data_IF_625027653976
#
_entry.id   IF_625027653976
#
_cell.length_a   1.000
_cell.length_b   1.000
_cell.length_c   1.000
_cell.angle_alpha   90.00
_cell.angle_beta   90.00
_cell.angle_gamma   90.00
#
_symmetry.space_group_name_H-M   'P 1'
#
loop_
_entity.id
_entity.type
_entity.pdbx_description
1 polymer ?
#
# COMPACT_ATOMS: atom_id res chain seq x y z
N UNK A 1 -26.41 -5.15 -10.41
CA UNK A 1 -26.10 -5.27 -9.26
C UNK A 1 -25.01 -5.00 -9.12
N UNK A 2 -24.26 -3.91 -8.42
CA UNK A 2 -22.30 -4.10 -7.87
C UNK A 2 -22.46 -5.01 -6.87
N UNK A 3 -21.21 -5.39 -6.30
CA UNK A 3 -20.39 -5.69 -5.29
C UNK A 3 -20.28 -5.76 -4.15
N UNK A 4 -20.77 -4.00 -4.27
CA UNK A 4 -20.68 -3.48 -2.93
C UNK A 4 -22.21 -2.55 -2.91
N UNK A 5 -23.45 -2.91 -3.50
CA UNK A 5 -24.27 -2.10 -3.34
C UNK A 5 -24.72 -2.04 -1.96
N UNK A 6 -24.85 -0.46 -1.64
CA UNK A 6 -25.67 -0.02 -0.25
C UNK A 6 -24.76 -0.09 0.45
N UNK A 7 -23.72 -0.27 0.59
CA UNK A 7 -22.51 0.05 1.34
C UNK A 7 -21.86 1.93 1.15
N UNK A 8 -21.11 2.35 2.06
CA UNK A 8 -20.96 3.50 2.12
C UNK A 8 -19.42 3.26 2.12
N UNK A 9 -18.71 4.59 1.53
CA UNK A 9 -17.10 4.42 1.88
C UNK A 9 -16.56 5.94 2.09
N UNK A 10 -15.58 6.04 3.11
CA UNK A 10 -14.74 7.23 2.84
C UNK A 10 -13.21 7.30 1.81
N UNK A 11 -12.91 8.19 1.32
CA UNK A 11 -11.67 7.72 0.02
C UNK A 11 -11.06 9.56 0.53
N UNK A 12 -10.30 9.36 1.25
CA UNK A 12 -9.38 10.78 1.37
C UNK A 12 -8.24 10.69 -0.18
N UNK A 13 -8.59 11.80 -0.77
CA UNK A 13 -7.91 12.57 -1.70
C UNK A 13 -8.61 12.19 -3.15
N UNK A 14 -9.59 12.02 -3.02
CA UNK A 14 -10.73 11.71 -3.75
C UNK A 14 -10.77 12.18 -4.91
N UNK A 15 -10.17 13.94 -4.72
CA UNK A 15 -10.62 14.68 -5.54
C UNK A 15 -10.23 14.63 -6.96
N UNK A 16 -8.53 13.94 -7.52
CA UNK A 16 -7.57 13.76 -8.35
C UNK A 16 -7.26 12.26 -8.42
N UNK A 17 -6.81 12.07 -9.54
CA UNK A 17 -5.98 10.36 -9.90
C UNK A 17 -6.47 9.32 -9.61
N UNK A 18 -5.37 8.79 -8.91
CA UNK A 18 -5.96 7.23 -8.23
C UNK A 18 -7.09 7.30 -7.47
N UNK A 19 -7.15 8.38 -6.02
CA UNK A 19 -8.70 8.63 -5.49
C UNK A 19 -10.07 8.99 -6.59
N UNK A 20 -10.19 9.67 -7.30
CA UNK A 20 -10.83 10.53 -8.37
C UNK A 20 -11.35 9.02 -9.20
N UNK A 21 -11.08 8.07 -9.49
CA UNK A 21 -10.73 6.83 -10.71
C UNK A 21 -11.66 5.79 -9.34
N UNK A 22 -10.86 5.26 -7.84
CA UNK A 22 -11.49 4.80 -7.18
C UNK A 22 -13.31 5.25 -6.38
N UNK A 23 -13.04 6.61 -6.65
CA UNK A 23 -14.80 7.15 -6.59
C UNK A 23 -16.03 7.15 -7.43
N UNK A 24 -15.12 7.25 -8.37
CA UNK A 24 -15.84 6.57 -9.64
C UNK A 24 -16.29 5.41 -9.94
N UNK A 25 -15.33 4.73 -9.30
CA UNK A 25 -15.98 2.56 -9.70
C UNK A 25 -17.02 2.34 -8.61
N UNK A 26 -16.86 3.14 -7.32
CA UNK A 26 -17.54 2.93 -6.25
C UNK A 26 -18.95 3.75 -6.70
N UNK A 27 -19.06 4.46 -7.05
CA UNK A 27 -20.63 4.85 -7.70
C UNK A 27 -21.06 3.86 -8.98
N UNK A 28 -19.91 3.55 -9.38
CA UNK A 28 -20.58 2.15 -10.31
C UNK A 28 -21.27 1.35 -9.76
N UNK A 29 -20.57 0.42 -8.34
CA UNK A 29 -20.65 -0.47 -7.87
C UNK A 29 -22.47 -0.13 -6.57
N UNK A 30 -22.68 1.45 -7.11
CA UNK A 30 -23.97 1.40 -6.30
C UNK A 30 -23.19 2.02 -4.55
N UNK A 31 -22.07 2.35 -4.18
CA UNK A 31 -21.55 2.62 -3.13
C UNK A 31 -21.80 4.36 -3.07
N UNK A 32 -22.12 4.80 -1.96
CA UNK A 32 -22.33 6.43 -1.38
C UNK A 32 -20.90 6.38 -1.06
N UNK A 33 -20.24 7.91 -1.43
CA UNK A 33 -18.88 8.03 -1.23
C UNK A 33 -18.90 9.32 -0.42
N UNK A 34 -17.93 9.45 1.15
CA UNK A 34 -17.47 10.86 1.28
C UNK A 34 -16.31 10.89 0.53
N UNK A 35 -15.99 11.95 0.75
CA UNK A 35 -14.10 12.65 0.22
C UNK A 35 -13.96 13.50 1.15
N UNK A 36 -12.43 12.99 1.70
CA UNK A 36 -11.48 14.02 2.21
C UNK A 36 -10.44 14.53 1.35
N UNK A 37 -10.90 15.79 0.88
CA UNK A 37 -9.41 16.29 0.12
C UNK A 37 -9.59 17.88 0.26
N UNK A 38 -7.83 18.42 0.09
CA UNK A 38 -7.61 19.46 0.54
C UNK A 38 -7.78 20.73 -0.42
N UNK A 39 -7.81 20.11 -1.46
CA UNK A 39 -7.75 21.33 -2.56
C UNK A 39 -9.36 21.88 -2.93
N UNK A 40 -9.69 23.05 -2.80
CA UNK A 40 -11.12 23.45 -2.67
C UNK A 40 -11.72 23.22 -4.52
N UNK A 41 -10.41 23.64 -5.23
CA UNK A 41 -11.24 23.80 -6.85
C UNK A 41 -11.79 21.86 -7.12
N UNK A 42 -11.34 21.08 -6.44
CA UNK A 42 -11.49 19.44 -6.30
C UNK A 42 -12.74 19.08 -6.00
N UNK A 43 -12.68 19.84 -4.44
CA UNK A 43 -14.54 19.61 -3.62
C UNK A 43 -15.43 20.44 -5.30
N UNK A 44 -15.10 21.17 -5.52
CA UNK A 44 -16.16 21.86 -6.41
C UNK A 44 -16.75 20.58 -7.29
N UNK A 45 -15.28 20.35 -7.94
CA UNK A 45 -15.38 19.67 -9.39
C UNK A 45 -15.89 17.83 -8.87
N UNK A 46 -16.19 17.73 -7.83
CA UNK A 46 -16.75 16.08 -7.25
C UNK A 46 -18.11 16.57 -7.18
N UNK A 47 -18.81 17.57 -6.37
CA UNK A 47 -20.00 17.83 -6.08
C UNK A 47 -21.01 17.90 -7.52
N UNK A 48 -20.20 18.81 -8.45
CA UNK A 48 -20.47 18.84 -9.91
C UNK A 48 -21.01 17.53 -10.40
N UNK A 49 -19.92 16.83 -10.66
CA UNK A 49 -19.75 15.47 -11.43
C UNK A 49 -20.80 14.56 -10.69
N UNK A 50 -20.90 14.47 -9.31
CA UNK A 50 -21.84 13.43 -8.94
C UNK A 50 -22.43 13.62 -7.65
N UNK A 51 -22.95 15.07 -7.77
CA UNK A 51 -23.94 15.67 -6.62
C UNK A 51 -24.26 14.42 -5.27
N UNK A 52 -25.46 14.02 -5.33
CA UNK A 52 -25.55 13.77 -4.08
C UNK A 52 -25.20 12.22 -3.34
N UNK A 53 -24.76 11.64 -4.21
CA UNK A 53 -24.03 10.70 -4.22
C UNK A 53 -22.23 10.86 -3.85
N UNK A 54 -22.34 11.43 -3.51
CA UNK A 54 -20.24 12.26 -3.31
C UNK A 54 -20.56 13.03 -2.12
N UNK A 55 -20.04 12.84 -0.99
CA UNK A 55 -20.53 14.32 0.23
C UNK A 55 -18.97 14.70 0.61
N UNK A 56 -18.08 15.80 -0.22
CA UNK A 56 -16.78 16.16 -0.32
C UNK A 56 -16.97 17.35 1.34
N UNK A 57 -15.65 17.00 1.50
CA UNK A 57 -15.22 17.18 3.37
C UNK A 57 -13.82 17.92 2.86
N UNK A 58 -13.69 18.75 3.07
CA UNK A 58 -12.90 19.84 2.81
C UNK A 58 -12.08 19.84 4.38
N UNK A 59 -10.56 19.16 4.15
CA UNK A 59 -9.64 18.91 5.17
C UNK A 59 -8.20 18.43 4.69
N UNK A 60 -7.62 18.30 5.51
CA UNK A 60 -5.77 17.44 5.37
C UNK A 60 -6.14 16.41 6.37
N UNK A 61 -5.83 15.74 5.42
CA UNK A 61 -5.51 13.94 6.02
C UNK A 61 -4.59 13.49 6.71
N UNK A 62 -3.53 14.42 6.93
CA UNK A 62 -2.63 14.33 8.40
C UNK A 62 -3.18 15.16 9.39
N UNK A 63 -4.10 15.43 9.30
CA UNK A 63 -4.83 16.44 10.68
C UNK A 63 -6.13 15.61 11.26
N UNK A 64 -5.52 14.95 12.05
CA UNK A 64 -6.65 14.07 13.41
C UNK A 64 -7.96 14.60 13.47
N UNK A 65 -8.15 16.06 13.59
CA UNK A 65 -9.75 16.77 13.29
C UNK A 65 -10.00 17.02 12.17
N UNK A 66 -9.26 16.41 10.81
CA UNK A 66 -10.05 16.50 9.54
C UNK A 66 -10.49 15.67 9.43
N UNK A 67 -9.84 14.31 9.66
CA UNK A 67 -10.12 13.38 9.74
C UNK A 67 -11.75 12.66 10.41
N UNK A 68 -11.76 13.12 11.65
CA UNK A 68 -13.05 13.10 12.76
C UNK A 68 -14.19 13.88 11.28
N UNK A 69 -13.62 14.97 11.24
CA UNK A 69 -14.67 15.53 10.44
C UNK A 69 -15.39 14.48 9.70
N UNK A 70 -14.42 14.15 8.47
CA UNK A 70 -14.58 13.40 7.08
C UNK A 70 -15.07 12.17 7.53
N UNK A 71 -15.17 10.96 8.67
CA UNK A 71 -16.06 10.71 9.23
C UNK A 71 -17.36 10.81 9.73
N UNK A 72 -17.61 12.05 10.72
CA UNK A 72 -18.55 12.38 10.90
C UNK A 72 -19.38 12.84 10.08
N UNK A 73 -18.97 13.36 8.84
CA UNK A 73 -20.04 14.06 7.62
C UNK A 73 -20.29 12.91 6.85
N UNK A 74 -19.56 11.88 6.89
CA UNK A 74 -19.67 10.86 6.14
C UNK A 74 -21.00 9.89 6.37
N UNK A 75 -21.12 9.35 7.99
CA UNK A 75 -21.78 8.92 8.47
C UNK A 75 -23.46 9.71 8.61
N UNK A 76 -22.94 11.14 8.97
CA UNK A 76 -24.13 12.11 8.82
C UNK A 76 -25.26 12.13 7.52
N UNK A 77 -24.09 12.12 6.61
CA UNK A 77 -24.69 11.92 5.44
C UNK A 77 -25.14 10.45 4.91
N UNK A 78 -24.70 9.08 4.73
CA UNK A 78 -25.31 8.21 4.14
C UNK A 78 -25.51 7.18 5.52
N UNK A 79 -25.97 7.33 6.21
CA UNK A 79 -26.11 6.74 7.70
C UNK A 79 -24.87 5.54 8.51
N UNK A 80 -24.04 5.16 7.52
CA UNK A 80 -23.03 4.47 8.24
C UNK A 80 -21.53 4.46 7.72
N UNK A 81 -20.81 3.89 7.50
CA UNK A 81 -19.21 3.68 7.08
C UNK A 81 -18.51 2.01 7.21
N UNK A 82 -18.88 2.23 5.75
CA UNK A 82 -18.72 0.17 5.89
C UNK A 82 -16.83 0.49 4.80
N UNK A 83 -16.38 1.06 4.29
CA UNK A 83 -15.18 0.98 3.63
C UNK A 83 -14.45 2.46 3.83
N UNK A 84 -12.69 2.64 3.89
CA UNK A 84 -12.36 3.43 4.49
C UNK A 84 -10.76 3.18 3.54
N UNK A 85 -10.76 3.98 2.25
CA UNK A 85 -9.71 4.47 1.01
C UNK A 85 -8.57 5.31 1.70
N UNK A 86 -7.51 4.99 1.90
CA UNK A 86 -6.40 6.00 2.59
C UNK A 86 -5.41 6.04 1.29
N UNK A 87 -5.45 8.02 0.81
CA UNK A 87 -5.00 8.39 -0.42
C UNK A 87 -3.23 8.56 -0.12
N UNK A 88 -2.84 7.50 -1.10
CA UNK A 88 -1.44 7.71 -0.90
C UNK A 88 -1.18 8.45 -2.00
N UNK A 89 0.01 8.80 -1.63
CA UNK A 89 0.75 10.18 -2.60
C UNK A 89 1.57 9.09 -3.29
N UNK A 90 1.88 8.78 -4.51
CA UNK A 90 3.22 8.66 -5.31
C UNK A 90 4.57 9.23 -4.92
N UNK A 91 5.67 8.12 -4.94
CA UNK A 91 6.82 8.83 -4.47
C UNK A 91 7.74 8.45 -5.26
N UNK A 92 7.64 7.45 -5.66
CA UNK A 92 8.52 6.61 -7.18
C UNK A 92 8.10 6.04 -7.98
N UNK A 93 8.57 6.09 -9.10
CA UNK A 93 7.93 4.97 -10.43
C UNK A 93 9.27 4.65 -10.84
N UNK A 94 9.76 3.49 -11.20
CA UNK A 94 10.84 2.92 -11.35
C UNK A 94 10.66 1.64 -12.46
N UNK A 95 11.45 2.06 -13.34
CA UNK A 95 11.32 0.83 -14.29
C UNK A 95 12.38 -0.15 -14.18
N UNK A 96 12.67 -1.29 -13.91
CA UNK A 96 13.79 -2.44 -13.79
C UNK A 96 13.95 -3.25 -15.30
N UNK A 97 15.36 -3.09 -15.84
CA UNK A 97 14.98 -3.61 -17.15
C UNK A 97 15.57 -5.24 -16.66
N UNK A 98 16.07 -5.34 -15.38
CA UNK A 98 16.30 -6.75 -15.35
C UNK A 98 16.34 -7.12 -13.95
N UNK A 99 14.99 -8.01 -13.81
CA UNK A 99 14.99 -8.07 -12.75
C UNK A 99 15.15 -9.66 -12.08
N UNK A 100 14.80 -10.41 -10.78
CA UNK A 100 15.16 -11.68 -10.28
C UNK A 100 14.09 -12.65 -10.89
N UNK A 101 13.69 -12.06 -11.52
CA UNK A 101 12.19 -12.91 -12.29
C UNK A 101 12.54 -13.32 -13.73
N UNK A 102 13.92 -12.66 -14.12
CA UNK A 102 13.91 -12.27 -15.81
C UNK A 102 13.33 -11.83 -16.49
N UNK A 103 12.33 -11.14 -16.12
CA UNK A 103 11.50 -10.41 -16.66
C UNK A 103 11.98 -8.56 -16.57
N UNK A 104 11.47 -7.53 -17.09
CA UNK A 104 11.48 -6.45 -16.51
C UNK A 104 10.20 -6.09 -15.80
N UNK A 105 10.42 -5.52 -14.46
CA UNK A 105 9.32 -4.99 -13.45
C UNK A 105 9.44 -3.18 -13.55
N UNK A 106 7.84 -3.42 -13.37
CA UNK A 106 7.55 -1.78 -13.44
C UNK A 106 7.22 -1.65 -11.94
N UNK A 107 7.94 -0.93 -10.91
CA UNK A 107 7.58 -0.42 -9.71
C UNK A 107 7.34 1.19 -9.12
N UNK A 108 5.88 0.91 -8.65
CA UNK A 108 5.77 2.24 -8.54
C UNK A 108 5.51 2.03 -6.87
N UNK A 109 5.74 2.80 -5.95
CA UNK A 109 6.25 3.36 -4.53
C UNK A 109 4.87 4.07 -4.41
N UNK A 110 4.06 3.90 -3.38
CA UNK A 110 2.96 4.96 -3.16
C UNK A 110 3.27 5.01 -1.51
N UNK A 111 3.03 6.43 -0.97
CA UNK A 111 3.31 6.88 1.02
C UNK A 111 2.18 7.49 1.38
N UNK A 112 1.81 7.00 2.33
CA UNK A 112 0.63 7.69 3.27
C UNK A 112 1.26 7.36 4.74
N UNK A 113 1.97 8.63 5.21
CA UNK A 113 2.62 8.98 6.27
C UNK A 113 3.28 8.22 7.41
N UNK A 114 4.11 7.36 6.77
CA UNK A 114 4.68 6.12 7.32
C UNK A 114 4.40 4.69 6.85
N UNK A 115 3.28 4.59 5.61
CA UNK A 115 2.61 3.34 5.40
C UNK A 115 3.61 3.48 4.09
N UNK A 116 4.28 2.61 3.29
CA UNK A 116 4.35 2.24 1.89
C UNK A 116 3.23 0.75 1.22
N UNK A 117 2.85 1.68 0.08
CA UNK A 117 2.39 0.28 -0.77
C UNK A 117 3.41 0.24 -2.08
N UNK A 118 4.00 -0.79 -2.01
CA UNK A 118 4.42 -1.48 -3.58
C UNK A 118 3.94 -2.01 -4.59
N UNK A 119 3.55 -1.43 -5.74
CA UNK A 119 2.62 -1.87 -6.55
C UNK A 119 3.85 -2.25 -7.74
N UNK A 120 4.11 -3.72 -7.96
CA UNK A 120 4.71 -3.98 -8.96
C UNK A 120 4.14 -5.01 -10.01
N UNK A 121 4.42 -4.68 -11.17
CA UNK A 121 3.73 -5.44 -12.81
C UNK A 121 5.01 -5.99 -12.98
N UNK A 122 4.69 -6.63 -13.86
CA UNK A 122 5.21 -7.84 -14.58
C UNK A 122 5.08 -8.71 -15.77
N UNK A 123 6.03 -8.74 -17.40
CA UNK A 123 4.77 -9.10 -17.97
C UNK A 123 5.81 -10.08 -18.52
N UNK A 124 5.48 -11.47 -18.56
CA UNK A 124 5.77 -12.70 -19.07
C UNK A 124 6.57 -13.71 -18.01
N UNK A 125 6.65 -13.32 -16.92
CA UNK A 125 6.91 -14.12 -15.48
C UNK A 125 5.79 -15.23 -15.34
N UNK A 126 6.49 -16.32 -15.47
CA UNK A 126 5.65 -17.49 -15.15
C UNK A 126 4.86 -17.39 -13.29
N UNK A 127 4.20 -17.11 -12.94
CA UNK A 127 3.86 -17.18 -11.34
C UNK A 127 3.06 -18.74 -11.07
N UNK A 128 3.59 -20.09 -10.33
CA UNK A 128 2.38 -20.30 -10.11
C UNK A 128 1.40 -20.42 -9.19
N UNK A 129 0.19 -20.77 -9.77
CA UNK A 129 -0.99 -20.23 -9.06
C UNK A 129 -1.18 -20.03 -7.08
N UNK A 130 -1.72 -18.82 -6.94
CA UNK A 130 -1.77 -18.86 -5.45
C UNK A 130 -2.80 -19.96 -4.72
N UNK A 131 -2.29 -20.81 -3.58
CA UNK A 131 -2.89 -21.67 -3.34
C UNK A 131 -4.29 -21.16 -2.44
N UNK A 132 -5.70 -22.06 -2.89
CA UNK A 132 -6.86 -22.12 -2.78
C UNK A 132 -7.29 -21.85 -1.80
N UNK A 133 -6.22 -22.04 -0.65
CA UNK A 133 -6.67 -22.09 1.00
C UNK A 133 -6.26 -21.03 1.94
N UNK A 134 -5.47 -20.00 1.30
CA UNK A 134 -4.19 -18.39 2.09
C UNK A 134 -4.92 -17.36 1.80
N UNK A 135 -5.08 -16.80 3.16
CA UNK A 135 -5.86 -15.40 3.18
C UNK A 135 -4.38 -14.66 3.29
N UNK A 136 -4.38 -13.18 3.58
CA UNK A 136 -3.91 -12.15 3.98
C UNK A 136 -2.90 -12.55 5.11
N UNK A 137 -1.51 -12.85 4.08
CA UNK A 137 -0.42 -13.05 5.44
C UNK A 137 0.71 -12.39 5.45
N UNK A 138 1.66 -12.33 6.47
CA UNK A 138 3.22 -11.47 6.28
C UNK A 138 3.87 -12.62 5.41
N UNK A 139 4.21 -11.73 4.49
CA UNK A 139 4.88 -12.87 3.57
C UNK A 139 6.64 -12.58 3.22
N UNK A 140 7.17 -12.23 4.57
CA UNK A 140 8.09 -11.86 5.17
C UNK A 140 8.66 -10.98 6.03
N UNK A 141 9.68 -11.15 7.08
CA UNK A 141 10.11 -10.40 7.77
C UNK A 141 11.37 -9.42 7.62
N UNK A 142 11.77 -8.48 7.98
CA UNK A 142 12.58 -7.89 7.70
C UNK A 142 13.37 -7.75 8.97
N UNK A 143 14.61 -7.45 9.29
CA UNK A 143 15.36 -7.25 10.77
C UNK A 143 16.85 -6.81 10.26
N UNK A 144 16.55 -5.28 10.68
CA UNK A 144 17.35 -4.35 10.47
C UNK A 144 19.02 -4.82 11.28
N UNK A 145 19.81 -5.25 10.79
CA UNK A 145 21.47 -5.44 11.62
C UNK A 145 22.22 -4.29 11.27
N UNK A 146 22.58 -3.71 12.40
CA UNK A 146 24.47 -3.00 12.56
C UNK A 146 25.21 -3.16 11.46
N UNK A 147 25.35 -4.53 11.96
CA UNK A 147 26.53 -5.14 11.17
C UNK A 147 26.49 -6.42 10.45
N UNK A 148 26.55 -6.54 9.15
CA UNK A 148 25.74 -7.69 8.64
C UNK A 148 26.53 -9.24 8.51
N UNK A 149 27.73 -9.03 8.83
CA UNK A 149 29.20 -9.96 9.46
C UNK A 149 28.66 -10.56 10.77
N UNK A 150 29.06 -9.43 11.32
CA UNK A 150 28.71 -9.95 12.91
C UNK A 150 27.31 -10.71 12.72
N UNK A 151 26.24 -9.89 12.81
CA UNK A 151 24.89 -10.64 12.56
C UNK A 151 25.29 -11.85 12.41
N UNK A 152 25.58 -12.52 10.98
CA UNK A 152 25.42 -13.79 10.33
C UNK A 152 26.67 -14.59 11.27
N UNK A 153 27.83 -14.47 11.60
CA UNK A 153 28.80 -15.00 12.41
C UNK A 153 28.05 -15.52 13.89
N UNK A 154 27.07 -14.34 14.11
CA UNK A 154 25.92 -14.74 15.56
C UNK A 154 25.34 -16.23 15.57
N UNK A 155 24.09 -15.26 13.49
CA UNK A 155 23.46 -16.37 14.01
C UNK A 155 23.90 -17.99 13.55
N UNK A 156 25.37 -18.32 12.65
CA UNK A 156 25.60 -19.23 12.50
C UNK A 156 26.43 -19.93 14.11
N UNK A 157 26.15 -19.57 15.25
CA UNK A 157 26.13 -19.91 16.26
C UNK A 157 25.23 -20.78 16.95
N UNK A 158 24.55 -20.28 16.45
CA UNK A 158 23.05 -20.98 16.88
C UNK A 158 22.23 -22.01 15.59
N UNK A 159 23.19 -22.16 14.77
CA UNK A 159 23.00 -23.35 13.87
C UNK A 159 21.93 -22.55 12.54
N UNK A 160 22.05 -21.30 12.44
CA UNK A 160 21.06 -20.77 11.58
C UNK A 160 22.39 -20.26 10.05
N UNK A 161 22.19 -20.67 9.30
CA UNK A 161 22.76 -20.23 7.69
C UNK A 161 22.27 -19.66 7.36
N UNK A 162 22.40 -18.40 6.41
CA UNK A 162 21.71 -17.81 5.89
C UNK A 162 21.46 -18.79 4.37
N UNK A 163 20.27 -18.59 4.03
CA UNK A 163 19.52 -18.95 2.53
C UNK A 163 19.94 -18.49 1.83
N UNK A 164 20.06 -16.90 1.45
CA UNK A 164 21.00 -16.61 0.62
C UNK A 164 21.53 -15.26 1.16
N UNK A 165 22.32 -14.56 -0.23
CA UNK A 165 23.43 -13.73 0.20
C UNK A 165 24.68 -14.11 1.58
N UNK A 166 25.28 -12.35 1.94
CA UNK A 166 25.09 -11.23 1.87
C UNK A 166 25.21 -10.69 0.59
N UNK A 167 24.55 -9.89 0.21
CA UNK A 167 24.98 -9.27 -1.29
C UNK A 167 24.97 -7.51 -0.53
N UNK A 168 25.74 -6.86 -1.42
CA UNK A 168 26.32 -5.52 -0.36
C UNK A 168 26.52 -4.39 -1.77
N UNK A 169 25.47 -3.84 -1.52
CA UNK A 169 25.75 -2.50 -2.73
C UNK A 169 25.80 -1.63 -2.28
N UNK A 170 27.75 -1.18 -2.12
CA UNK A 170 28.36 -0.34 -1.84
C UNK A 170 27.91 0.93 -1.57
N UNK A 171 27.54 1.56 -0.55
CA UNK A 171 27.47 3.05 -0.11
C UNK A 171 25.63 2.96 0.31
N UNK A 172 25.03 1.64 0.14
CA UNK A 172 23.60 2.08 -0.10
C UNK A 172 23.15 0.73 1.67
N UNK A 173 22.88 -0.36 1.45
CA UNK A 173 22.99 -1.26 2.48
C UNK A 173 24.04 -2.71 2.05
N UNK A 174 23.56 -3.43 2.45
CA UNK A 174 23.48 -4.85 2.87
C UNK A 174 22.35 -5.76 2.97
N UNK A 175 22.20 -7.04 2.03
CA UNK A 175 21.09 -7.95 2.51
C UNK A 175 21.43 -9.27 2.73
N UNK A 176 21.25 -10.15 3.33
CA UNK A 176 21.12 -11.10 3.29
C UNK A 176 19.43 -11.98 3.98
N UNK A 177 19.69 -13.32 3.61
CA UNK A 177 18.02 -13.64 4.04
C UNK A 177 18.42 -15.09 5.32
N UNK A 178 17.42 -15.10 5.88
CA UNK A 178 17.72 -16.67 6.42
C UNK A 178 16.31 -16.83 6.57
N UNK A 179 15.87 -18.52 7.27
CA UNK A 179 14.77 -18.86 7.57
C UNK A 179 14.48 -19.62 9.04
N UNK A 180 13.18 -18.97 9.00
CA UNK A 180 12.57 -19.34 10.73
C UNK A 180 12.61 -21.01 10.70
N UNK A 181 12.04 -20.97 11.74
CA UNK A 181 11.51 -22.68 12.53
C UNK A 181 10.90 -23.60 11.19
N UNK A 182 10.17 -22.42 10.83
CA UNK A 182 9.13 -23.53 9.58
C UNK A 182 8.71 -22.95 8.36
N UNK A 183 10.61 -22.54 8.10
CA UNK A 183 10.75 -22.21 6.75
C UNK A 183 10.52 -20.64 5.72
N UNK A 184 9.81 -20.03 6.66
CA UNK A 184 9.34 -18.69 6.22
C UNK A 184 10.78 -17.64 6.07
N UNK A 185 10.69 -17.20 4.95
CA UNK A 185 11.62 -16.25 5.20
C UNK A 185 12.07 -15.00 5.92
N UNK A 186 13.49 -15.00 6.18
CA UNK A 186 13.65 -13.37 7.15
C UNK A 186 14.29 -12.49 6.30
N UNK A 187 14.73 -11.74 6.13
CA UNK A 187 15.74 -10.48 5.21
C UNK A 187 16.38 -10.18 6.62
N UNK A 188 17.69 -10.28 5.70
CA UNK A 188 18.77 -9.12 7.86
C UNK A 188 19.09 -7.90 6.63
N UNK A 189 18.78 -6.55 6.56
CA UNK A 189 19.39 -5.76 6.42
C UNK A 189 20.02 -4.67 6.84
N UNK A 190 21.39 -4.31 6.16
CA UNK A 190 22.38 -3.72 6.95
C UNK A 190 22.26 -2.40 6.16
N UNK A 191 21.76 -1.39 7.06
CA UNK A 191 22.11 0.08 5.90
C UNK A 191 23.25 0.96 6.35
N UNK A 192 23.83 1.54 5.16
CA UNK A 192 25.53 2.26 5.14
C UNK A 192 25.02 3.85 5.48
#
# INVERSE_FOLDING_TARGET
MGWLEGQVALVTGGGSGIGRGIVARFLVEGVRVGVLERVPERIEQLQAAFGEYVVPVQGDVTRLEDNKRGVEQTVRAFGQLDIFVLGFTHKLRQHIERSALGVPLDVVLLDLGGTAVELISYTGATVAPSPTGEQLGYRMMALEVEDMDKALAYLRTKGIEPSWGPRVTEGQYARAEIRDPHGHRIELRQWF
#
